data_IF_483598517118
#
_entry.id   IF_483598517118
#
_cell.length_a   1.000
_cell.length_b   1.000
_cell.length_c   1.000
_cell.angle_alpha   90.00
_cell.angle_beta   90.00
_cell.angle_gamma   90.00
#
_symmetry.space_group_name_H-M   'P 1'
#
loop_
_entity.id
_entity.type
_entity.pdbx_description
1 polymer ?
#
# COMPACT_ATOMS: atom_id res chain seq x y z
N UNK A 1 -14.45 1.51 -13.38
CA UNK A 1 -13.48 0.37 -13.89
C UNK A 1 -12.72 0.82 -14.54
N UNK A 2 -11.19 1.09 -14.31
CA UNK A 2 -10.25 0.96 -15.02
C UNK A 2 -8.97 0.21 -14.55
N UNK A 3 -8.29 -0.88 -14.36
CA UNK A 3 -6.93 -1.01 -14.69
C UNK A 3 -6.71 -0.55 -15.52
N UNK A 4 -5.54 0.50 -14.67
CA UNK A 4 -4.88 1.77 -15.78
C UNK A 4 -3.60 1.67 -16.30
N UNK A 5 -3.03 -0.02 -15.48
CA UNK A 5 -2.02 -0.29 -16.64
C UNK A 5 -1.50 -1.50 -14.92
N UNK A 6 -1.32 -2.78 -16.37
CA UNK A 6 -0.65 -3.97 -15.41
C UNK A 6 0.68 -3.96 -16.40
N UNK A 7 1.71 -3.61 -15.27
CA UNK A 7 3.19 -3.34 -16.01
C UNK A 7 4.24 -4.65 -15.39
N UNK A 8 4.45 -5.09 -16.11
CA UNK A 8 4.95 -6.71 -16.12
C UNK A 8 6.12 -6.34 -16.26
N UNK A 9 7.16 -5.74 -15.23
CA UNK A 9 8.46 -5.12 -15.44
C UNK A 9 9.97 -6.31 -15.54
N UNK A 10 10.11 -6.68 -16.54
CA UNK A 10 11.39 -7.60 -16.82
C UNK A 10 12.20 -6.49 -16.54
N UNK A 11 13.41 -6.04 -14.82
CA UNK A 11 14.21 -6.01 -14.46
C UNK A 11 15.54 -6.85 -15.57
N UNK A 12 16.09 -5.74 -16.38
CA UNK A 12 17.42 -6.43 -17.32
C UNK A 12 18.47 -6.69 -16.10
N UNK A 13 19.14 -7.75 -15.98
CA UNK A 13 19.78 -8.20 -15.29
C UNK A 13 21.39 -7.80 -15.44
N UNK A 14 21.36 -6.77 -16.49
CA UNK A 14 22.27 -6.32 -16.59
C UNK A 14 22.78 -4.83 -15.57
N UNK A 15 22.14 -4.17 -14.96
CA UNK A 15 22.08 -3.20 -13.86
C UNK A 15 21.81 -4.23 -12.11
N UNK A 16 22.02 -5.05 -12.26
CA UNK A 16 21.96 -6.39 -11.27
C UNK A 16 23.30 -6.28 -10.58
N UNK A 17 23.68 -6.27 -9.54
CA UNK A 17 25.18 -6.44 -9.60
C UNK A 17 25.32 -8.14 -8.73
N UNK A 18 25.94 -9.11 -9.64
CA UNK A 18 26.33 -10.35 -9.67
C UNK A 18 25.76 -11.36 -8.45
N UNK A 19 25.14 -11.22 -8.26
CA UNK A 19 24.23 -12.53 -7.92
C UNK A 19 23.11 -13.17 -8.19
N UNK A 20 23.00 -13.99 -8.55
CA UNK A 20 22.11 -14.98 -8.70
C UNK A 20 20.50 -14.84 -9.13
N UNK A 21 20.28 -15.31 -10.31
CA UNK A 21 19.18 -15.71 -10.96
C UNK A 21 17.40 -14.94 -10.10
N UNK A 22 17.74 -13.73 -9.89
CA UNK A 22 16.72 -13.23 -9.20
C UNK A 22 15.83 -12.22 -10.72
N UNK A 23 15.13 -13.22 -11.25
CA UNK A 23 14.13 -11.98 -12.17
C UNK A 23 12.83 -11.91 -11.47
N UNK A 24 12.91 -10.58 -10.99
CA UNK A 24 11.29 -9.87 -10.21
C UNK A 24 10.65 -9.35 -12.10
N UNK A 25 9.83 -10.48 -11.89
CA UNK A 25 8.44 -10.23 -12.23
C UNK A 25 7.92 -9.32 -11.80
N UNK A 26 7.89 -8.22 -11.24
CA UNK A 26 7.50 -6.80 -10.95
C UNK A 26 5.64 -6.41 -11.72
N UNK A 27 5.03 -7.37 -11.04
CA UNK A 27 3.43 -6.74 -11.65
C UNK A 27 3.43 -5.63 -10.23
N UNK A 28 3.51 -4.49 -11.31
CA UNK A 28 2.93 -3.27 -10.31
C UNK A 28 1.50 -3.35 -11.01
N UNK A 29 0.62 -3.88 -9.95
CA UNK A 29 -1.08 -3.44 -9.63
C UNK A 29 -0.65 -1.95 -9.22
N UNK A 30 -1.35 -1.56 -9.66
CA UNK A 30 -1.19 0.11 -9.29
C UNK A 30 -2.78 0.00 -8.08
N UNK A 31 -2.94 -0.86 -7.18
CA UNK A 31 -3.50 -0.82 -6.03
C UNK A 31 -3.23 0.32 -4.92
N UNK A 32 -3.31 1.54 -5.57
CA UNK A 32 -4.14 2.67 -4.75
C UNK A 32 -5.06 2.02 -3.91
N UNK A 33 -4.86 2.00 -2.55
CA UNK A 33 -6.77 1.26 -2.47
C UNK A 33 -7.69 2.68 -2.43
N UNK A 34 -7.08 3.71 -2.31
CA UNK A 34 -8.47 4.86 -2.81
C UNK A 34 -8.74 4.77 -4.03
N UNK A 35 -7.99 4.53 -5.22
CA UNK A 35 -8.23 4.16 -6.42
C UNK A 35 -8.67 3.40 -7.50
N UNK A 36 -8.01 1.68 -6.41
CA UNK A 36 -8.47 0.76 -7.62
C UNK A 36 -10.16 0.19 -6.95
N UNK A 37 -10.74 0.94 -5.97
CA UNK A 37 -11.78 0.57 -5.52
C UNK A 37 -11.93 -0.14 -3.99
N UNK A 38 -10.98 0.15 -3.89
CA UNK A 38 -10.99 -0.23 -2.11
C UNK A 38 -10.34 -1.55 -1.38
N UNK A 39 -10.59 -1.67 -0.53
CA UNK A 39 -10.09 -2.88 0.27
C UNK A 39 -10.49 -4.04 -0.95
N UNK A 40 -12.15 -4.21 -1.10
CA UNK A 40 -12.58 -5.07 -1.50
C UNK A 40 -12.32 -5.55 -3.28
N UNK A 41 -11.98 -4.42 -3.58
CA UNK A 41 -11.37 -4.04 -5.08
C UNK A 41 -10.67 -4.69 -4.94
N UNK A 42 -9.05 -4.17 -4.27
CA UNK A 42 -8.24 -4.97 -4.06
C UNK A 42 -7.55 -6.08 -3.93
N UNK A 43 -8.58 -6.59 -2.99
CA UNK A 43 -8.87 -8.06 -2.46
C UNK A 43 -8.64 -9.02 -3.50
N UNK A 44 -9.80 -8.91 -4.28
CA UNK A 44 -10.16 -9.17 -5.59
C UNK A 44 -8.88 -9.35 -6.85
N UNK A 45 -8.52 -8.01 -7.22
CA UNK A 45 -7.00 -7.76 -7.79
C UNK A 45 -6.40 -9.15 -7.42
N UNK A 46 -6.04 -9.08 -6.10
CA UNK A 46 -5.00 -9.98 -5.56
C UNK A 46 -4.78 -11.34 -6.10
N UNK A 47 -6.60 -11.59 -5.43
CA UNK A 47 -6.97 -13.42 -5.93
C UNK A 47 -7.06 -13.48 -7.10
N UNK A 48 -6.87 -12.55 -8.33
CA UNK A 48 -6.84 -12.76 -9.65
C UNK A 48 -5.39 -12.82 -10.24
N UNK A 49 -4.94 -12.17 -9.15
CA UNK A 49 -3.12 -11.96 -9.83
C UNK A 49 -3.00 -13.64 -9.49
N UNK A 50 -3.30 -13.83 -8.10
CA UNK A 50 -2.60 -15.05 -7.99
C UNK A 50 -2.75 -16.69 -8.86
N UNK A 51 -3.63 -16.31 -9.05
CA UNK A 51 -4.08 -17.54 -10.32
C UNK A 51 -3.21 -17.48 -11.74
N UNK A 52 -2.04 -16.87 -11.82
CA UNK A 52 -1.50 -16.52 -12.38
C UNK A 52 0.21 -16.66 -11.93
N UNK A 53 0.35 -16.93 -10.84
CA UNK A 53 1.43 -17.09 -10.16
C UNK A 53 2.42 -15.77 -10.08
N UNK A 54 1.32 -14.56 -9.85
CA UNK A 54 1.38 -12.86 -9.95
C UNK A 54 1.30 -12.33 -8.22
N UNK A 55 2.83 -11.91 -7.92
CA UNK A 55 2.67 -11.62 -6.17
C UNK A 55 2.28 -10.12 -6.44
N UNK A 56 2.00 -9.35 -5.71
CA UNK A 56 1.72 -7.99 -5.49
C UNK A 56 2.36 -6.99 -4.25
N UNK A 57 2.28 -5.86 -4.63
CA UNK A 57 3.01 -4.83 -3.70
C UNK A 57 2.01 -3.64 -3.87
N UNK A 58 1.20 -3.73 -2.84
CA UNK A 58 0.29 -2.20 -3.08
C UNK A 58 0.91 -1.21 -2.97
N UNK A 59 0.27 -0.03 -4.07
CA UNK A 59 1.29 1.10 -4.18
C UNK A 59 0.83 2.13 -3.27
N UNK A 60 1.80 2.68 -2.54
CA UNK A 60 1.80 3.54 -1.76
C UNK A 60 2.25 5.06 -1.44
N UNK A 61 1.34 5.66 -1.75
CA UNK A 61 1.85 7.24 -2.09
C UNK A 61 0.92 8.31 -1.32
N UNK A 62 0.48 8.05 -0.29
CA UNK A 62 -0.62 8.93 0.72
C UNK A 62 -0.43 8.47 2.03
N UNK A 63 -1.45 9.25 2.42
CA UNK A 63 -1.28 9.46 4.17
C UNK A 63 -1.38 8.22 5.12
N UNK A 64 -1.09 8.54 6.30
CA UNK A 64 -1.16 7.55 7.17
C UNK A 64 -2.33 6.24 7.22
N UNK A 65 -4.06 6.50 6.87
CA UNK A 65 -4.75 5.75 6.19
C UNK A 65 -4.45 5.01 5.17
N UNK A 66 -3.66 5.60 4.50
CA UNK A 66 -3.81 4.48 2.90
C UNK A 66 -2.68 3.45 3.33
N UNK A 67 -1.04 3.60 4.39
CA UNK A 67 -0.44 2.57 4.69
C UNK A 67 -1.16 1.59 6.09
N UNK A 68 -2.38 2.06 6.42
CA UNK A 68 -2.97 1.51 7.68
C UNK A 68 -3.68 0.21 6.76
N UNK A 69 -4.33 0.77 5.74
CA UNK A 69 -5.55 0.25 4.65
C UNK A 69 -4.34 -1.19 3.74
N UNK A 70 -3.60 -0.38 3.61
CA UNK A 70 -2.87 -1.76 2.87
C UNK A 70 -2.39 -2.79 3.71
N UNK A 71 -1.33 -2.36 5.07
CA UNK A 71 -1.38 -3.30 5.55
C UNK A 71 -1.91 -4.16 5.89
N UNK A 72 -3.43 -4.12 6.45
CA UNK A 72 -4.81 -4.71 6.37
C UNK A 72 -4.69 -5.82 5.22
N UNK A 73 -4.21 -5.29 4.09
CA UNK A 73 -4.70 -6.22 2.42
C UNK A 73 -3.12 -7.31 2.61
N UNK A 74 -2.10 -6.45 3.07
CA UNK A 74 -1.14 -7.42 2.60
C UNK A 74 -0.75 -8.65 4.05
N UNK A 75 -1.37 -8.44 4.91
CA UNK A 75 -1.54 -9.36 5.80
C UNK A 75 -2.28 -10.39 5.85
N UNK A 76 -3.46 -10.31 4.75
CA UNK A 76 -4.22 -11.66 4.37
C UNK A 76 -4.37 -12.13 2.54
N UNK A 77 -3.10 -11.30 1.92
CA UNK A 77 -3.31 -12.13 0.56
C UNK A 77 -2.00 -12.59 1.00
N UNK A 78 -2.17 -14.72 -0.13
CA UNK A 78 -0.91 -15.54 -0.26
C UNK A 78 -0.07 -15.25 -0.52
N UNK A 79 -0.42 -13.72 -1.31
CA UNK A 79 0.90 -13.43 -2.58
C UNK A 79 1.44 -12.15 -2.73
N UNK A 80 1.75 -11.56 -1.65
CA UNK A 80 2.57 -10.23 -0.93
C UNK A 80 4.20 -10.64 -1.40
N UNK A 81 4.73 -9.26 -2.05
CA UNK A 81 6.39 -9.66 -1.80
C UNK A 81 6.69 -8.84 -1.16
N UNK A 82 6.28 -7.15 -1.22
CA UNK A 82 7.08 -6.48 -0.27
C UNK A 82 5.88 -4.94 -0.31
N UNK A 83 6.42 -4.00 1.02
CA UNK A 83 5.33 -3.37 1.28
C UNK A 83 6.50 -1.73 0.75
N UNK A 84 5.39 -0.39 0.12
CA UNK A 84 6.31 0.48 -0.41
C UNK A 84 5.65 1.60 1.13
N UNK A 85 7.40 1.72 1.30
CA UNK A 85 7.71 3.14 2.17
C UNK A 85 8.09 4.14 1.49
N UNK A 86 6.96 5.20 1.15
CA UNK A 86 6.94 6.32 0.25
C UNK A 86 7.34 7.05 1.60
N UNK A 87 8.66 7.96 0.92
CA UNK A 87 9.63 9.29 1.24
C UNK A 87 9.09 10.16 2.31
N UNK A 88 7.67 10.27 1.62
CA UNK A 88 6.31 11.57 2.07
C UNK A 88 5.69 11.03 3.50
N UNK A 89 5.63 9.38 3.73
CA UNK A 89 5.17 9.04 5.25
C UNK A 89 6.22 9.50 6.37
N UNK A 90 7.28 10.22 6.24
CA UNK A 90 8.38 10.43 7.17
C UNK A 90 8.35 11.94 8.12
N UNK A 91 7.48 12.58 6.42
CA UNK A 91 7.03 14.05 6.57
C UNK A 91 6.17 14.25 7.69
N UNK A 92 6.47 15.27 8.99
CA UNK A 92 5.77 15.43 10.27
C UNK A 92 4.40 16.13 9.52
N UNK A 93 4.15 16.87 8.61
CA UNK A 93 3.08 17.43 8.05
C UNK A 93 2.07 16.18 7.42
N UNK A 94 2.42 14.84 7.45
CA UNK A 94 1.81 13.60 6.47
C UNK A 94 1.68 12.98 8.26
N UNK A 95 2.80 12.36 9.03
CA UNK A 95 2.17 11.82 10.42
C UNK A 95 1.43 12.54 11.17
N UNK A 96 1.20 13.87 11.37
CA UNK A 96 -0.09 14.57 12.14
C UNK A 96 -1.32 14.46 11.89
N UNK A 97 -1.37 14.21 10.34
CA UNK A 97 -2.59 13.84 10.03
C UNK A 97 -3.65 12.63 10.49
N UNK A 98 -2.86 11.87 11.19
CA UNK A 98 -3.78 10.58 11.62
C UNK A 98 -3.23 10.40 13.28
N UNK A 99 -3.66 9.60 13.79
CA UNK A 99 -3.62 9.57 15.32
C UNK A 99 -2.49 8.34 15.16
N UNK A 100 -1.83 7.35 14.75
CA UNK A 100 -1.22 6.57 15.00
C UNK A 100 0.20 6.91 13.60
N UNK A 101 1.29 6.91 14.69
CA UNK A 101 2.41 6.84 13.42
C UNK A 101 2.89 5.38 13.03
N UNK A 102 2.13 4.04 11.96
CA UNK A 102 3.01 3.17 11.46
C UNK A 102 4.12 3.28 10.89
N UNK A 103 5.13 2.64 10.87
CA UNK A 103 7.01 3.36 10.47
C UNK A 103 7.44 2.21 10.78
N UNK A 104 8.68 1.43 9.65
CA UNK A 104 8.94 -0.03 9.68
C UNK A 104 10.19 -0.09 10.79
N UNK A 105 9.98 -1.02 11.28
CA UNK A 105 10.92 -1.56 12.12
C UNK A 105 12.54 -2.23 11.43
N UNK A 106 13.38 -1.80 11.11
CA UNK A 106 14.78 -2.90 10.64
C UNK A 106 14.18 -3.22 9.29
N UNK A 107 13.38 -2.68 8.37
CA UNK A 107 12.79 -2.76 6.95
C UNK A 107 11.61 -3.77 7.11
N UNK A 108 10.80 -3.93 8.52
CA UNK A 108 9.50 -4.80 8.37
C UNK A 108 8.87 -4.05 9.04
N UNK A 109 7.22 -4.14 8.77
CA UNK A 109 6.11 -3.05 9.23
C UNK A 109 5.47 -4.38 10.36
N UNK A 110 4.68 -3.90 11.33
CA UNK A 110 3.49 -4.53 11.72
C UNK A 110 1.96 -4.53 11.49
N UNK A 111 1.47 -5.41 11.46
CA UNK A 111 0.23 -5.18 11.41
C UNK A 111 -0.46 -4.29 12.54
N UNK A 112 -1.23 -2.89 12.25
CA UNK A 112 -2.12 -2.60 13.00
C UNK A 112 -3.33 -3.18 13.46
N UNK A 113 -3.13 -3.92 15.22
CA UNK A 113 -4.36 -4.81 15.38
C UNK A 113 -5.44 -4.12 16.26
N UNK A 114 -5.27 -2.37 16.18
CA UNK A 114 -6.73 -1.67 16.46
C UNK A 114 -7.90 -2.32 15.90
N UNK A 115 -9.01 -2.23 16.62
CA UNK A 115 -9.93 -2.49 15.34
C UNK A 115 -10.17 -1.81 14.10
N UNK A 116 -10.87 -2.19 13.05
CA UNK A 116 -11.05 -1.65 11.53
C UNK A 116 -9.71 -1.85 10.80
N UNK A 117 -9.03 -0.71 10.48
CA UNK A 117 -7.74 -0.15 9.84
C UNK A 117 -6.89 -0.16 11.17
N UNK A 118 -7.28 0.25 12.24
CA UNK A 118 -6.13 0.79 12.85
C UNK A 118 -6.02 2.11 13.00
N UNK A 119 -6.74 3.12 12.10
CA UNK A 119 -6.16 4.04 12.01
C UNK A 119 -7.42 5.33 12.04
N UNK A 120 -6.88 6.36 12.48
CA UNK A 120 -8.13 7.51 12.47
C UNK A 120 -7.74 8.66 12.09
N UNK A 121 -8.14 9.79 11.74
CA UNK A 121 -7.69 11.44 11.28
C UNK A 121 -7.92 11.76 12.90
N UNK A 122 -6.84 13.03 12.95
CA UNK A 122 -6.45 13.91 14.72
C UNK A 122 -7.68 14.87 14.58
N UNK A 123 -8.22 14.95 15.49
CA UNK A 123 -9.03 15.82 15.60
C UNK A 123 -8.58 17.39 15.35
N UNK A 124 -7.29 17.90 15.24
CA UNK A 124 -6.44 19.01 14.50
C UNK A 124 -6.69 18.60 13.42
N UNK A 125 -6.45 18.29 12.59
CA UNK A 125 -6.81 18.17 11.04
C UNK A 125 -7.81 18.17 10.72
N UNK A 126 -9.04 17.42 11.65
CA UNK A 126 -10.80 17.56 11.07
C UNK A 126 -11.21 18.95 11.54
N UNK A 127 -10.90 19.77 12.25
CA UNK A 127 -10.81 21.09 12.43
C UNK A 127 -10.45 22.13 11.59
N UNK A 128 -9.30 22.11 11.09
CA UNK A 128 -8.72 22.91 9.93
C UNK A 128 -9.13 22.36 8.37
N UNK A 129 -9.60 20.83 7.91
CA UNK A 129 -10.27 20.99 6.75
C UNK A 129 -11.37 21.34 6.52
N UNK A 130 -11.76 21.21 5.01
CA UNK A 130 -12.43 22.02 4.60
C UNK A 130 -13.41 20.25 4.99
N UNK A 131 -14.81 20.47 5.36
CA UNK A 131 -15.97 19.31 5.63
C UNK A 131 -17.22 19.23 4.48
N UNK A 132 -17.43 18.67 3.85
CA UNK A 132 -18.47 18.64 3.08
C UNK A 132 -19.37 17.78 3.88
N UNK A 133 -20.64 18.01 4.13
CA UNK A 133 -21.51 16.77 4.76
C UNK A 133 -23.00 16.34 3.73
N UNK A 134 -22.91 15.40 3.54
CA UNK A 134 -23.96 14.86 2.75
C UNK A 134 -24.90 14.02 3.67
N UNK A 135 -26.37 14.52 3.33
CA UNK A 135 -27.16 14.04 4.39
C UNK A 135 -27.95 13.12 3.76
#
# INVERSE_FOLDING_TARGET
MKIISIEIINVKTEFAPDTSTWQPVVVKINTDEGICGGITEGKKICDMAHVYDVRVQPHICGGPIATAAALQLEAVIPNFIIHETHRFSLLEGNIVTCKYDYQPQNGYYEVPERPGIGQELTDEIMAVSYIEKIQ
#
